data_IF_742433247807
#
_entry.id   IF_742433247807
#
_cell.length_a   1.000
_cell.length_b   1.000
_cell.length_c   1.000
_cell.angle_alpha   90.00
_cell.angle_beta   90.00
_cell.angle_gamma   90.00
#
_symmetry.space_group_name_H-M   'P 1'
#
loop_
_entity.id
_entity.type
_entity.pdbx_description
1 polymer ?
#
# COMPACT_ATOMS: atom_id res chain seq x y z
N UNK A 1 -52.44 53.01 37.42
CA UNK A 1 -51.54 51.78 37.60
C UNK A 1 -52.02 50.86 36.80
N UNK A 2 -51.27 50.22 35.77
CA UNK A 2 -51.41 48.56 35.29
C UNK A 2 -49.89 48.84 34.30
N UNK A 3 -49.10 47.28 35.27
CA UNK A 3 -48.14 46.60 34.51
C UNK A 3 -47.02 47.34 33.50
N UNK A 4 -45.44 47.03 33.72
CA UNK A 4 -45.02 46.90 32.26
C UNK A 4 -44.37 45.52 31.77
N UNK A 5 -44.30 45.78 30.79
CA UNK A 5 -44.61 44.70 29.62
C UNK A 5 -42.91 43.50 29.53
N UNK A 6 -42.56 42.48 29.50
CA UNK A 6 -41.17 41.82 30.11
C UNK A 6 -40.59 42.14 28.36
N UNK A 7 -39.82 42.23 27.85
CA UNK A 7 -39.04 42.21 26.56
C UNK A 7 -37.72 41.08 27.32
N UNK A 8 -37.86 39.93 26.32
CA UNK A 8 -37.53 38.82 25.82
C UNK A 8 -36.22 38.69 25.24
N UNK A 9 -34.83 39.00 25.99
CA UNK A 9 -33.80 38.67 25.01
C UNK A 9 -33.96 37.64 24.34
N UNK A 10 -34.06 37.34 23.05
CA UNK A 10 -33.13 36.32 22.09
C UNK A 10 -31.67 36.60 21.46
N UNK A 11 -31.22 35.49 22.06
CA UNK A 11 -29.48 35.31 21.62
C UNK A 11 -29.45 33.63 20.95
N UNK A 12 -29.79 34.55 19.56
CA UNK A 12 -30.09 33.32 18.75
C UNK A 12 -28.31 32.67 18.49
N UNK A 13 -27.91 31.82 19.35
CA UNK A 13 -26.39 30.78 19.13
C UNK A 13 -26.49 30.02 17.51
N UNK A 14 -25.86 31.04 16.82
CA UNK A 14 -25.23 30.11 15.50
C UNK A 14 -24.42 29.21 15.82
N UNK A 15 -24.79 27.97 16.00
CA UNK A 15 -23.83 26.65 15.86
C UNK A 15 -23.19 26.47 14.98
N UNK A 16 -22.15 27.27 14.57
CA UNK A 16 -20.94 26.33 12.99
C UNK A 16 -20.65 25.14 13.46
N UNK A 17 -21.26 24.51 12.86
CA UNK A 17 -21.11 22.69 12.56
C UNK A 17 -19.68 23.20 11.66
N UNK A 18 -18.45 23.25 12.32
CA UNK A 18 -17.31 22.84 11.81
C UNK A 18 -16.88 21.49 11.99
N UNK A 19 -17.24 20.63 11.07
CA UNK A 19 -16.75 19.21 10.86
C UNK A 19 -16.14 19.32 11.16
N UNK A 20 -15.25 18.30 11.68
CA UNK A 20 -13.42 18.12 11.63
C UNK A 20 -13.68 16.70 11.14
N UNK A 21 -13.62 17.38 9.44
CA UNK A 21 -13.33 16.22 8.72
C UNK A 21 -12.01 16.77 8.54
N UNK A 22 -11.21 16.93 9.40
CA UNK A 22 -9.51 17.43 9.57
C UNK A 22 -8.64 16.43 8.35
N UNK A 23 -7.98 16.22 7.77
CA UNK A 23 -7.70 15.28 6.57
C UNK A 23 -6.63 14.04 7.45
N UNK A 24 -7.58 13.16 7.73
CA UNK A 24 -6.97 11.55 7.90
C UNK A 24 -7.37 11.30 6.36
N UNK A 25 -6.77 10.97 5.48
CA UNK A 25 -6.53 10.71 4.34
C UNK A 25 -7.68 9.03 4.58
N UNK A 26 -8.97 9.36 3.75
CA UNK A 26 -10.14 8.32 3.27
C UNK A 26 -9.41 7.07 3.27
N UNK A 27 -9.66 6.06 3.46
CA UNK A 27 -9.66 4.79 2.97
C UNK A 27 -10.35 4.34 1.52
N UNK A 28 -9.53 4.04 0.46
CA UNK A 28 -9.94 4.08 -0.95
C UNK A 28 -11.77 2.98 -0.75
N UNK A 29 -12.69 4.02 -1.49
CA UNK A 29 -14.32 3.41 -1.92
C UNK A 29 -14.35 3.40 -3.20
N UNK A 30 -14.21 2.22 -3.21
CA UNK A 30 -14.85 1.77 -5.07
C UNK A 30 -15.82 2.40 -5.37
N UNK A 31 -15.83 3.02 -6.76
CA UNK A 31 -17.47 3.61 -7.25
C UNK A 31 -18.59 2.67 -7.45
N UNK A 32 -19.94 3.08 -6.97
CA UNK A 32 -20.94 1.83 -7.01
C UNK A 32 -20.83 0.56 -6.52
N UNK A 33 -19.90 0.27 -5.81
CA UNK A 33 -19.80 -0.63 -4.34
C UNK A 33 -20.72 -0.76 -3.25
N UNK A 34 -20.93 -2.45 -2.99
CA UNK A 34 -21.73 -2.45 -2.20
C UNK A 34 -20.82 -3.04 -0.45
N UNK A 35 -20.35 -1.99 0.41
CA UNK A 35 -20.34 -2.47 1.87
C UNK A 35 -20.86 -3.99 2.09
N UNK A 36 -20.44 -5.64 2.45
CA UNK A 36 -20.58 -6.56 2.32
C UNK A 36 -20.61 -7.01 3.98
N UNK A 37 -19.18 -6.77 4.33
CA UNK A 37 -18.56 -7.25 5.58
C UNK A 37 -18.21 -5.56 6.16
N UNK A 38 -18.22 -5.29 7.52
CA UNK A 38 -17.45 -4.08 8.26
C UNK A 38 -17.39 -4.63 9.50
N UNK A 39 -15.64 -4.03 9.94
CA UNK A 39 -15.16 -4.38 11.72
C UNK A 39 -14.87 -3.10 11.75
N UNK A 40 -14.84 -2.64 13.11
CA UNK A 40 -14.62 -1.75 13.47
C UNK A 40 -13.78 -1.61 13.71
N UNK A 41 -12.89 -0.90 14.77
CA UNK A 41 -11.23 -0.84 14.77
C UNK A 41 -11.02 -1.55 16.39
N UNK A 42 -10.58 -2.94 16.47
CA UNK A 42 -10.38 -3.39 17.37
C UNK A 42 -8.78 -4.11 18.09
N UNK A 43 -8.46 -3.51 18.74
CA UNK A 43 -6.73 -3.80 19.86
C UNK A 43 -6.73 -5.25 19.20
N UNK A 44 -5.28 -5.69 18.09
CA UNK A 44 -5.28 -7.03 17.99
C UNK A 44 -3.76 -6.96 17.80
N UNK A 45 -3.54 -8.24 17.78
CA UNK A 45 -2.13 -9.08 17.01
C UNK A 45 -2.47 -9.16 15.37
N UNK A 46 -1.10 -8.75 15.02
CA UNK A 46 -1.68 -7.87 12.60
C UNK A 46 -0.64 -8.82 12.17
N UNK A 47 -0.45 -9.53 11.44
CA UNK A 47 0.76 -9.90 10.83
C UNK A 47 -0.10 -9.73 9.40
N UNK A 48 0.98 -8.94 8.44
CA UNK A 48 0.65 -8.71 7.11
C UNK A 48 1.78 -9.68 6.26
N UNK A 49 1.83 -10.45 5.49
CA UNK A 49 2.52 -11.32 4.88
C UNK A 49 2.94 -10.34 3.94
N UNK A 50 4.47 -10.60 3.62
CA UNK A 50 5.39 -9.82 2.32
C UNK A 50 6.02 -10.66 1.46
N UNK A 51 4.89 -11.80 1.25
CA UNK A 51 5.79 -13.13 0.21
C UNK A 51 4.14 -14.20 -0.50
N UNK A 52 4.71 -14.82 -0.75
CA UNK A 52 3.63 -15.97 -0.89
C UNK A 52 3.33 -16.78 -0.38
N UNK A 53 2.03 -16.58 -0.26
CA UNK A 53 1.44 -17.53 0.51
C UNK A 53 0.81 -19.27 -0.10
N UNK A 54 1.65 -20.26 1.30
CA UNK A 54 1.24 -21.62 0.66
C UNK A 54 1.34 -22.46 2.29
N UNK A 55 0.46 -23.60 2.31
CA UNK A 55 0.66 -24.40 3.22
C UNK A 55 1.64 -25.79 3.28
N UNK A 56 2.51 -25.58 4.12
CA UNK A 56 3.47 -26.74 4.70
C UNK A 56 3.24 -27.43 5.16
N UNK A 57 3.32 -28.76 5.14
CA UNK A 57 2.48 -29.47 6.51
C UNK A 57 1.54 -29.22 7.13
N UNK A 58 0.35 -28.49 7.13
CA UNK A 58 -0.99 -27.62 7.07
C UNK A 58 -0.61 -26.71 8.00
N UNK A 59 0.52 -25.97 7.85
CA UNK A 59 0.69 -24.54 8.85
C UNK A 59 0.74 -23.73 7.65
N UNK A 60 0.12 -22.28 7.78
CA UNK A 60 0.75 -21.16 6.82
C UNK A 60 2.19 -20.92 6.94
N UNK A 61 3.12 -20.91 5.94
CA UNK A 61 4.25 -20.53 5.89
C UNK A 61 4.38 -19.09 5.23
N UNK A 62 4.52 -18.60 5.98
CA UNK A 62 4.76 -17.04 5.69
C UNK A 62 6.72 -16.31 5.71
N UNK A 63 7.29 -16.32 4.63
CA UNK A 63 8.82 -15.73 4.59
C UNK A 63 8.94 -14.95 5.84
N UNK A 64 8.40 -13.75 4.87
CA UNK A 64 8.71 -12.11 5.77
C UNK A 64 7.28 -11.65 6.00
N UNK A 65 7.43 -11.33 7.21
CA UNK A 65 6.26 -10.22 7.40
C UNK A 65 6.31 -8.98 8.18
N UNK A 66 5.22 -8.03 8.01
CA UNK A 66 5.29 -7.10 9.64
C UNK A 66 4.44 -7.77 10.49
N UNK A 67 4.86 -7.54 11.45
CA UNK A 67 4.24 -8.31 13.12
C UNK A 67 4.10 -7.16 13.78
N UNK A 68 2.90 -6.51 14.27
CA UNK A 68 2.53 -5.48 15.39
C UNK A 68 1.24 -5.69 15.85
N UNK A 69 1.07 -5.25 17.01
CA UNK A 69 -0.11 -5.49 17.55
C UNK A 69 -0.61 -3.45 17.82
N UNK A 70 -2.04 -3.54 17.14
CA UNK A 70 -2.82 -2.04 17.24
C UNK A 70 -3.82 -2.03 16.75
N UNK A 71 -4.73 -1.08 16.53
CA UNK A 71 -5.70 -1.04 16.13
C UNK A 71 -6.17 -1.63 14.83
N UNK A 72 -7.15 -2.27 14.63
CA UNK A 72 -7.48 -2.85 13.15
C UNK A 72 -8.74 -2.59 12.83
N UNK A 73 -9.09 -2.02 11.39
CA UNK A 73 -10.37 -1.75 10.91
C UNK A 73 -10.58 -2.16 9.70
N UNK A 74 -11.68 -3.00 8.76
CA UNK A 74 -11.58 -3.19 7.47
C UNK A 74 -13.27 -2.93 7.21
N UNK A 75 -13.28 -3.15 5.68
CA UNK A 75 -14.40 -2.85 5.00
C UNK A 75 -14.08 -3.91 3.65
N UNK A 76 -15.20 -4.55 3.84
CA UNK A 76 -15.14 -5.50 2.43
C UNK A 76 -16.74 -4.99 1.55
N UNK A 77 -15.71 -4.77 0.50
CA UNK A 77 -16.61 -4.01 -0.75
C UNK A 77 -17.04 -5.28 -1.84
N UNK A 78 -18.09 -5.64 -2.26
CA UNK A 78 -19.03 -6.11 -2.85
C UNK A 78 -18.79 -5.27 -4.57
N UNK A 79 -18.27 -5.24 -5.71
CA UNK A 79 -18.61 -4.01 -7.07
C UNK A 79 -19.51 -4.86 -7.59
N UNK A 80 -19.91 -4.01 -8.29
CA UNK A 80 -20.91 -4.03 -9.13
C UNK A 80 -20.47 -4.78 -10.53
N UNK A 81 -21.38 -5.78 -11.19
CA UNK A 81 -20.58 -6.69 -12.08
C UNK A 81 -19.76 -5.81 -13.37
N UNK A 82 -20.23 -4.69 -13.59
CA UNK A 82 -19.67 -4.09 -14.78
C UNK A 82 -18.01 -3.70 -14.63
N UNK A 83 -17.97 -3.97 -12.85
CA UNK A 83 -16.23 -3.18 -12.51
C UNK A 83 -15.22 -4.70 -12.19
N UNK A 84 -14.24 -4.54 -12.48
CA UNK A 84 -13.33 -6.08 -11.98
C UNK A 84 -12.79 -5.63 -11.02
N UNK A 85 -12.57 -6.71 -9.98
CA UNK A 85 -11.54 -6.73 -9.26
C UNK A 85 -9.76 -6.06 -9.08
N UNK A 86 -9.37 -6.18 -10.24
CA UNK A 86 -8.57 -5.47 -10.84
C UNK A 86 -8.44 -4.23 -10.90
N UNK A 87 -9.36 -3.78 -11.51
CA UNK A 87 -9.77 -2.00 -11.70
C UNK A 87 -9.66 -1.64 -10.47
N UNK A 88 -10.78 -1.97 -9.78
CA UNK A 88 -10.57 -1.64 -8.18
C UNK A 88 -9.07 -1.35 -7.47
N UNK A 89 -8.89 -2.65 -7.22
CA UNK A 89 -7.47 -2.10 -6.93
C UNK A 89 -6.30 -1.58 -7.67
N UNK A 90 -6.56 -1.40 -8.21
CA UNK A 90 -5.40 -0.08 -9.44
C UNK A 90 -5.89 0.85 -8.82
N UNK A 91 -6.57 1.64 -9.33
CA UNK A 91 -7.65 3.10 -8.49
C UNK A 91 -7.16 2.99 -7.08
N UNK A 92 -7.66 1.85 -6.21
CA UNK A 92 -7.24 2.51 -4.73
C UNK A 92 -5.96 2.47 -4.55
N UNK A 93 -4.71 1.30 -5.26
CA UNK A 93 -3.75 1.68 -4.83
C UNK A 93 -3.12 2.95 -5.46
N UNK A 94 -3.54 3.24 -6.34
CA UNK A 94 -3.16 4.68 -7.17
C UNK A 94 -3.72 5.62 -6.28
N UNK A 95 -4.83 5.91 -5.66
CA UNK A 95 -5.35 6.82 -4.63
C UNK A 95 -4.31 6.80 -3.73
N UNK A 96 -4.22 5.43 -2.46
CA UNK A 96 -2.76 5.85 -1.44
C UNK A 96 -1.63 6.26 -1.67
N UNK A 97 -1.06 5.62 -3.21
CA UNK A 97 -0.01 6.08 -3.31
C UNK A 97 0.08 7.87 -3.87
N UNK A 98 -0.68 7.99 -4.66
CA UNK A 98 -0.90 9.58 -4.92
C UNK A 98 -1.33 10.42 -3.49
N UNK A 99 -1.33 9.74 -2.25
CA UNK A 99 -1.36 10.71 -0.33
C UNK A 99 -0.23 10.50 0.06
N UNK A 100 0.74 9.77 -0.75
CA UNK A 100 2.18 9.71 -0.20
C UNK A 100 2.59 7.75 0.83
N UNK A 101 1.50 6.80 0.24
CA UNK A 101 1.34 5.76 0.56
C UNK A 101 2.67 4.95 -0.27
N UNK A 102 3.36 4.75 0.40
CA UNK A 102 4.52 3.42 0.09
C UNK A 102 4.25 2.13 -0.03
N UNK A 103 4.44 1.42 -1.13
CA UNK A 103 4.48 0.07 -1.18
C UNK A 103 4.89 -0.44 -0.19
N UNK A 104 4.89 -1.60 0.52
CA UNK A 104 5.90 -2.69 1.32
C UNK A 104 5.95 -4.22 0.39
N UNK A 105 4.73 -4.69 0.46
CA UNK A 105 4.52 -5.95 -0.56
C UNK A 105 3.42 -5.76 -1.84
N UNK A 106 3.61 -5.98 -2.80
CA UNK A 106 2.61 -6.39 -4.05
C UNK A 106 2.94 -7.82 -5.34
N UNK A 107 1.88 -8.38 -4.67
CA UNK A 107 1.64 -9.88 -5.95
C UNK A 107 0.31 -8.91 -6.86
N UNK A 108 0.12 -10.22 -7.95
CA UNK A 108 -0.94 -10.44 -8.47
C UNK A 108 -1.04 -11.74 -8.71
N UNK A 109 -2.62 -12.46 -8.67
CA UNK A 109 -2.77 -13.42 -9.50
C UNK A 109 -1.46 -14.73 -8.55
N UNK A 110 -1.39 -15.56 -9.57
CA UNK A 110 -0.45 -16.57 -8.74
C UNK A 110 0.71 -16.63 -8.00
N UNK A 111 1.50 -15.32 -8.51
CA UNK A 111 2.29 -14.63 -7.61
C UNK A 111 2.04 -14.53 -5.82
N UNK A 112 1.23 -14.02 -5.63
CA UNK A 112 0.31 -14.16 -4.12
C UNK A 112 0.08 -15.62 -3.64
N UNK A 113 0.48 -16.69 -4.22
CA UNK A 113 0.23 -18.10 -3.78
C UNK A 113 -1.83 -18.26 -3.59
N UNK A 114 -1.76 -18.88 -2.93
CA UNK A 114 -3.11 -19.68 -2.62
C UNK A 114 -4.03 -18.16 -1.95
N UNK A 115 -5.37 -18.15 -3.01
CA UNK A 115 -6.18 -16.99 -2.53
C UNK A 115 -6.80 -17.28 -0.99
N UNK A 116 -7.33 -18.85 -1.34
CA UNK A 116 -7.69 -19.15 0.18
C UNK A 116 -7.05 -19.11 1.72
N UNK A 117 -5.66 -19.12 1.03
CA UNK A 117 -4.77 -18.46 2.20
C UNK A 117 -5.03 -16.92 2.69
N UNK A 118 -4.83 -16.28 1.86
CA UNK A 118 -5.15 -14.90 2.29
C UNK A 118 -6.91 -14.85 2.76
N UNK A 119 -7.72 -14.85 2.21
CA UNK A 119 -9.38 -15.30 2.49
C UNK A 119 -9.67 -15.66 3.57
N UNK A 120 -8.80 -16.65 4.53
CA UNK A 120 -9.08 -17.50 5.74
C UNK A 120 -8.52 -17.44 6.74
N UNK A 121 -6.91 -17.00 6.60
CA UNK A 121 -5.50 -17.54 7.12
C UNK A 121 -5.30 -16.17 7.57
N UNK A 122 -5.31 -15.00 6.62
CA UNK A 122 -4.88 -13.04 7.07
C UNK A 122 -5.76 -12.61 7.32
N UNK A 123 -7.31 -12.44 6.45
CA UNK A 123 -8.77 -11.79 6.60
C UNK A 123 -9.83 -12.07 7.34
N UNK A 124 -9.14 -13.55 7.75
CA UNK A 124 -10.70 -14.40 8.39
C UNK A 124 -12.25 -13.75 7.61
N UNK A 125 -12.10 -13.99 6.53
CA UNK A 125 -13.31 -13.32 5.50
C UNK A 125 -13.54 -14.37 3.89
N UNK A 126 -14.64 -15.21 4.58
CA UNK A 126 -14.56 -16.59 3.37
C UNK A 126 -15.34 -15.52 2.25
N UNK A 127 -15.68 -14.84 2.33
CA UNK A 127 -15.95 -14.15 0.82
C UNK A 127 -15.25 -13.83 -0.30
N UNK A 128 -13.99 -13.47 0.29
CA UNK A 128 -12.31 -13.30 -0.63
C UNK A 128 -11.70 -14.50 -1.07
N UNK A 129 -13.04 -15.75 -0.41
CA UNK A 129 -12.10 -17.12 -1.59
C UNK A 129 -12.88 -16.88 -2.84
N UNK A 130 -11.48 -17.13 -3.62
CA UNK A 130 -11.85 -16.88 -5.42
C UNK A 130 -10.80 -17.51 -5.99
N UNK A 131 -10.20 -17.01 -6.96
CA UNK A 131 -9.60 -17.50 -7.74
C UNK A 131 -7.95 -17.24 -8.06
N UNK A 132 -7.07 -18.07 -7.97
CA UNK A 132 -5.74 -17.46 -7.32
C UNK A 132 -5.20 -16.47 -8.93
N UNK A 133 -5.68 -16.34 -10.10
CA UNK A 133 -5.33 -15.97 -11.07
C UNK A 133 -5.94 -14.53 -10.70
N UNK A 134 -6.95 -13.94 -10.52
CA UNK A 134 -7.71 -13.27 -10.12
C UNK A 134 -7.92 -12.54 -8.90
N UNK A 135 -6.84 -12.37 -8.51
CA UNK A 135 -6.47 -12.04 -7.09
C UNK A 135 -5.33 -10.66 -7.53
N UNK A 136 -5.47 -9.68 -6.68
CA UNK A 136 -4.42 -8.77 -5.96
C UNK A 136 -3.95 -8.42 -4.49
N UNK A 137 -3.34 -8.36 -3.99
CA UNK A 137 -3.03 -8.09 -2.76
C UNK A 137 -1.64 -6.96 -2.99
N UNK A 138 -1.63 -5.49 -2.22
CA UNK A 138 -1.09 -5.26 -1.77
C UNK A 138 -0.96 -4.46 -0.20
N UNK A 139 0.07 -4.36 0.46
CA UNK A 139 0.66 -3.80 2.02
C UNK A 139 1.12 -2.40 1.29
N UNK A 140 0.62 -1.62 2.17
CA UNK A 140 1.12 0.00 2.03
C UNK A 140 1.49 0.52 3.18
N UNK A 141 2.33 1.44 3.60
CA UNK A 141 2.69 1.99 4.87
C UNK A 141 2.25 3.63 4.15
N UNK A 142 1.29 4.00 5.10
CA UNK A 142 1.44 5.62 4.89
C UNK A 142 1.93 6.57 4.73
N UNK A 143 1.64 7.94 4.46
CA UNK A 143 2.68 8.84 4.71
C UNK A 143 3.67 9.05 5.69
N UNK A 144 4.67 9.93 5.40
CA UNK A 144 5.36 10.33 6.75
C UNK A 144 4.98 10.61 8.01
N UNK A 145 3.86 11.61 7.59
CA UNK A 145 3.31 11.85 9.07
C UNK A 145 1.98 11.03 9.39
N UNK A 146 1.63 9.53 9.22
CA UNK A 146 1.15 8.40 9.39
C UNK A 146 1.70 7.37 9.48
N UNK A 147 3.49 7.19 9.73
CA UNK A 147 4.33 6.30 9.18
C UNK A 147 4.10 5.39 10.03
N UNK A 148 3.13 4.99 10.79
CA UNK A 148 2.52 3.88 11.64
C UNK A 148 1.51 2.96 11.31
N UNK A 149 1.20 3.59 10.44
CA UNK A 149 -0.22 3.11 9.71
C UNK A 149 -0.17 2.78 8.41
N UNK A 150 -0.84 0.90 8.17
CA UNK A 150 -0.65 0.30 7.17
C UNK A 150 -2.10 0.18 6.70
N UNK A 151 -1.99 0.21 5.26
CA UNK A 151 -3.47 -0.21 4.65
C UNK A 151 -3.09 -1.58 3.75
N UNK A 152 -3.87 -2.23 4.29
CA UNK A 152 -3.85 -3.80 3.34
C UNK A 152 -5.42 -3.20 2.38
N UNK A 153 -4.68 -4.10 0.77
CA UNK A 153 -5.81 -4.28 0.15
C UNK A 153 -5.88 -5.03 -0.76
N UNK A 154 -6.49 -5.84 -1.11
CA UNK A 154 -7.36 -7.08 -1.18
C UNK A 154 -7.95 -7.25 -2.20
N UNK A 155 -7.90 -7.76 -3.45
CA UNK A 155 -8.97 -7.69 -4.45
C UNK A 155 -8.96 -8.92 -5.37
N UNK A 156 -9.82 -10.14 -5.41
CA UNK A 156 -10.29 -11.04 -5.42
C UNK A 156 -11.47 -11.43 -6.36
N UNK A 157 -11.61 -12.15 -7.52
CA UNK A 157 -12.89 -12.58 -8.26
C UNK A 157 -13.15 -13.84 -7.62
N UNK A 158 -14.25 -14.46 -7.57
CA UNK A 158 -14.89 -15.24 -7.22
C UNK A 158 -15.39 -16.43 -8.51
N UNK A 159 -15.28 -17.23 -8.37
CA UNK A 159 -15.68 -18.62 -9.57
C UNK A 159 -17.05 -18.36 -9.97
N UNK A 160 -18.26 -17.75 -8.81
CA UNK A 160 -19.15 -17.32 -9.43
C UNK A 160 -19.41 -15.67 -10.21
N UNK A 161 -18.45 -15.25 -10.29
CA UNK A 161 -17.91 -13.95 -10.67
C UNK A 161 -18.63 -12.43 -10.50
N UNK A 162 -18.42 -12.67 -8.89
CA UNK A 162 -18.45 -11.58 -8.18
C UNK A 162 -17.23 -11.44 -7.49
N UNK A 163 -16.79 -10.09 -7.49
CA UNK A 163 -15.39 -9.19 -7.57
C UNK A 163 -15.60 -8.32 -6.36
N UNK A 164 -14.85 -8.57 -5.23
CA UNK A 164 -14.55 -7.83 -4.09
C UNK A 164 -13.38 -7.26 -4.20
N UNK A 165 -13.32 -5.89 -3.62
CA UNK A 165 -12.00 -5.68 -2.77
C UNK A 165 -12.52 -4.87 -1.24
N UNK A 166 -11.49 -5.85 -0.85
CA UNK A 166 -10.96 -5.65 1.20
C UNK A 166 -9.69 -4.46 1.04
N UNK A 167 -10.64 -3.77 2.22
CA UNK A 167 -9.66 -2.65 2.46
C UNK A 167 -9.18 -2.59 4.34
N UNK A 168 -8.07 -3.14 4.25
CA UNK A 168 -7.75 -3.12 5.82
C UNK A 168 -6.79 -1.98 6.22
N UNK A 169 -7.36 -1.40 7.55
CA UNK A 169 -6.42 -0.58 7.93
C UNK A 169 -5.98 -0.70 9.13
N UNK A 170 -4.62 -0.85 9.58
CA UNK A 170 -4.11 -0.96 11.03
C UNK A 170 -3.28 0.26 11.45
N UNK A 171 -3.43 0.54 12.59
CA UNK A 171 -2.59 1.94 13.06
C UNK A 171 -1.46 0.94 14.63
N UNK A 172 -0.83 0.86 14.11
CA UNK A 172 0.08 0.52 15.16
C UNK A 172 0.04 1.17 16.71
N UNK A 173 0.04 -0.14 17.68
CA UNK A 173 0.25 0.63 19.09
C UNK A 173 1.61 1.23 19.38
N UNK A 174 2.88 0.92 18.69
CA UNK A 174 4.18 1.24 18.40
C UNK A 174 4.70 1.14 17.30
N UNK A 175 5.25 2.90 17.41
CA UNK A 175 6.12 2.26 15.89
C UNK A 175 6.80 1.24 15.41
N UNK A 176 6.57 1.75 14.45
CA UNK A 176 7.07 0.38 13.14
C UNK A 176 8.34 0.13 12.77
N UNK A 177 9.08 1.03 12.77
CA UNK A 177 10.28 1.34 12.34
C UNK A 177 10.58 1.59 10.86
N UNK A 178 11.95 1.16 10.77
CA UNK A 178 12.36 1.10 9.01
C UNK A 178 11.74 -0.46 8.67
N UNK A 179 10.73 -0.09 7.92
CA UNK A 179 10.21 -1.07 6.82
C UNK A 179 10.42 -1.15 5.07
N UNK A 180 11.23 -1.90 4.73
CA UNK A 180 11.84 -2.01 3.40
C UNK A 180 10.41 -2.86 2.28
N UNK A 181 10.17 -1.78 1.20
CA UNK A 181 9.31 -3.04 0.28
C UNK A 181 10.69 -4.62 -0.02
N UNK A 182 9.95 -5.44 -0.66
CA UNK A 182 10.81 -6.53 -1.23
C UNK A 182 11.22 -6.10 -2.47
N UNK A 183 12.45 -6.72 -2.85
CA UNK A 183 12.93 -6.57 -4.50
C UNK A 183 12.25 -6.90 -5.61
N UNK A 184 11.12 -7.91 -5.04
CA UNK A 184 9.90 -8.58 -6.18
C UNK A 184 9.19 -7.28 -6.47
N UNK A 185 8.58 -6.34 -5.43
CA UNK A 185 7.54 -5.33 -5.35
C UNK A 185 8.25 -4.21 -6.21
N UNK A 186 9.43 -3.70 -5.82
CA UNK A 186 10.15 -2.60 -6.29
C UNK A 186 10.41 -2.95 -7.43
N UNK A 187 10.58 -4.34 -8.11
CA UNK A 187 10.62 -4.36 -9.64
C UNK A 187 9.16 -4.10 -10.43
N UNK A 188 8.16 -4.56 -9.65
CA UNK A 188 6.74 -4.79 -9.93
C UNK A 188 6.34 -3.24 -10.17
N UNK A 189 6.79 -2.17 -9.05
CA UNK A 189 6.79 -0.73 -9.63
C UNK A 189 6.94 -0.07 -10.14
N UNK A 190 8.58 -0.30 -10.39
CA UNK A 190 9.25 0.05 -11.60
C UNK A 190 8.53 -0.18 -13.02
N UNK A 191 7.99 -1.44 -13.20
CA UNK A 191 7.48 -2.06 -14.34
C UNK A 191 5.86 -1.19 -14.79
N UNK A 192 5.16 -1.09 -13.61
CA UNK A 192 4.23 -0.58 -13.24
C UNK A 192 4.26 1.15 -14.00
N UNK A 193 5.28 1.78 -13.70
CA UNK A 193 5.46 3.30 -13.48
C UNK A 193 6.23 3.05 -14.75
N UNK A 194 7.08 2.79 -14.81
CA UNK A 194 8.38 3.13 -15.37
C UNK A 194 9.30 3.73 -14.53
N UNK A 195 9.04 4.07 -13.39
CA UNK A 195 10.06 4.91 -12.49
C UNK A 195 10.17 4.59 -10.78
N UNK A 196 11.00 5.41 -10.11
CA UNK A 196 10.80 5.38 -8.68
C UNK A 196 10.98 6.69 -8.12
N UNK A 197 10.27 7.06 -7.32
CA UNK A 197 11.01 8.42 -6.35
C UNK A 197 11.06 8.56 -5.03
N UNK A 198 12.39 8.28 -4.54
CA UNK A 198 12.74 8.31 -2.93
C UNK A 198 13.42 9.87 -2.64
N UNK A 199 12.48 10.23 -2.34
CA UNK A 199 13.17 12.18 -2.21
C UNK A 199 13.79 11.65 -1.06
N UNK A 200 13.42 10.70 0.08
CA UNK A 200 14.31 10.98 1.45
C UNK A 200 15.54 10.00 1.44
N UNK A 201 15.96 9.73 -0.02
CA UNK A 201 17.01 8.86 0.15
C UNK A 201 18.42 9.61 -1.05
N UNK A 202 18.83 10.58 -0.09
CA UNK A 202 20.10 11.40 -0.69
C UNK A 202 21.06 10.62 -0.64
N UNK A 203 21.68 10.25 0.03
CA UNK A 203 23.46 9.23 0.03
C UNK A 203 22.98 7.56 -0.20
N UNK A 204 23.81 6.82 -1.07
CA UNK A 204 23.64 5.12 -0.86
C UNK A 204 23.92 5.57 0.56
N UNK A 205 22.87 4.10 0.72
CA UNK A 205 22.54 3.46 2.07
C UNK A 205 22.49 2.25 1.66
N UNK A 206 23.40 1.60 2.35
CA UNK A 206 23.56 -0.12 2.38
C UNK A 206 22.64 -0.85 2.24
N UNK A 207 21.21 -0.67 2.92
CA UNK A 207 20.32 -1.37 2.97
C UNK A 207 19.43 -1.29 1.50
N UNK A 208 19.70 0.19 1.41
CA UNK A 208 18.46 0.24 -0.07
C UNK A 208 19.36 0.00 -0.98
N UNK A 209 20.86 0.49 -1.32
CA UNK A 209 21.55 -0.06 -2.33
C UNK A 209 21.41 -1.54 -2.56
N UNK A 210 21.36 -2.80 -1.63
CA UNK A 210 21.21 -3.97 -1.71
C UNK A 210 19.58 -4.69 -2.06
N UNK A 211 18.73 -3.43 -1.56
CA UNK A 211 17.46 -4.06 -2.27
C UNK A 211 17.30 -3.49 -3.42
N UNK A 212 17.75 -1.92 -3.77
CA UNK A 212 17.98 -1.92 -5.50
C UNK A 212 18.58 -2.66 -6.35
N UNK A 213 19.74 -3.56 -5.83
CA UNK A 213 20.69 -3.79 -6.51
C UNK A 213 20.00 -5.79 -6.99
N UNK A 214 19.32 -5.99 -6.16
CA UNK A 214 18.52 -7.26 -5.85
C UNK A 214 17.25 -6.97 -6.98
N UNK A 215 16.68 -6.09 -6.63
CA UNK A 215 15.32 -5.51 -7.49
C UNK A 215 15.94 -5.58 -9.38
N UNK A 216 16.92 -4.78 -9.30
CA UNK A 216 16.94 -5.08 -10.46
C UNK A 216 18.00 -6.08 -11.42
N UNK A 217 18.12 -7.09 -10.30
CA UNK A 217 18.98 -8.17 -10.99
C UNK A 217 17.98 -9.29 -11.07
N UNK A 218 16.82 -8.95 -10.64
CA UNK A 218 15.73 -10.19 -11.08
C UNK A 218 15.14 -9.61 -11.97
N UNK A 219 15.55 -8.52 -12.98
CA UNK A 219 15.38 -8.42 -14.36
C UNK A 219 16.34 -8.19 -15.33
N UNK A 220 17.48 -8.81 -15.75
CA UNK A 220 18.65 -8.10 -16.12
C UNK A 220 18.50 -7.70 -17.46
N UNK A 221 17.33 -7.54 -18.20
CA UNK A 221 17.12 -7.15 -19.31
C UNK A 221 16.64 -5.44 -18.86
N UNK A 222 16.47 -4.98 -17.66
CA UNK A 222 16.27 -3.88 -17.45
C UNK A 222 17.15 -2.67 -17.58
N UNK A 223 16.90 -1.86 -17.80
CA UNK A 223 18.46 -0.64 -17.62
C UNK A 223 17.74 0.72 -17.22
N UNK A 224 18.47 1.35 -16.48
CA UNK A 224 17.73 2.56 -15.52
C UNK A 224 18.73 3.79 -15.83
N UNK A 225 18.12 4.71 -15.56
CA UNK A 225 18.91 5.87 -15.34
C UNK A 225 18.82 6.65 -13.81
N UNK A 226 19.48 6.86 -13.32
CA UNK A 226 19.75 7.34 -12.07
C UNK A 226 19.72 9.01 -11.71
N UNK A 227 18.95 9.88 -11.18
CA UNK A 227 18.79 11.19 -11.16
C UNK A 227 18.78 11.55 -9.38
N UNK A 228 19.44 12.73 -9.25
CA UNK A 228 19.74 13.35 -7.69
C UNK A 228 21.04 13.77 -7.93
N UNK A 229 21.04 14.69 -6.44
CA UNK A 229 22.50 14.97 -6.12
C UNK A 229 23.62 14.03 -6.38
N UNK A 230 23.35 12.84 -5.92
CA UNK A 230 23.98 11.43 -5.65
C UNK A 230 24.40 10.69 -6.37
N UNK A 231 23.93 10.80 -7.62
CA UNK A 231 23.53 9.75 -8.33
C UNK A 231 24.59 9.17 -9.11
N UNK A 232 25.92 9.85 -9.29
CA UNK A 232 26.80 8.51 -9.70
C UNK A 232 27.91 7.84 -8.23
N UNK A 233 27.26 8.45 -6.85
CA UNK A 233 27.58 7.39 -6.14
C UNK A 233 26.56 6.67 -5.85
N UNK A 234 25.51 6.89 -6.00
CA UNK A 234 23.91 5.40 -6.38
C UNK A 234 24.81 4.30 -7.33
N UNK A 235 25.15 5.31 -8.71
CA UNK A 235 25.54 4.44 -9.74
C UNK A 235 26.98 3.47 -9.16
N UNK A 236 27.99 3.92 -8.71
CA UNK A 236 29.05 3.20 -7.98
C UNK A 236 28.62 1.62 -7.72
N UNK A 237 27.74 2.59 -6.39
CA UNK A 237 27.47 1.68 -5.03
C UNK A 237 26.68 0.25 -5.77
N UNK A 238 25.79 0.88 -6.57
CA UNK A 238 24.79 -0.58 -7.44
C UNK A 238 25.80 -1.46 -8.09
N UNK A 239 26.83 -0.88 -8.81
CA UNK A 239 27.82 -1.65 -9.54
C UNK A 239 28.31 -2.45 -8.74
N UNK A 240 28.85 -1.86 -7.23
CA UNK A 240 29.88 -2.57 -6.54
C UNK A 240 28.43 -3.75 -5.74
N UNK A 241 26.91 -3.53 -5.95
CA UNK A 241 26.33 -4.52 -5.28
C UNK A 241 25.99 -5.48 -6.34
N UNK A 242 27.23 -5.42 -7.34
CA UNK A 242 26.84 -6.52 -8.82
C UNK A 242 25.36 -6.31 -9.84
N UNK A 243 24.83 -5.07 -9.70
CA UNK A 243 24.25 -4.78 -10.95
C UNK A 243 25.11 -4.65 -12.15
N UNK A 244 24.78 -5.23 -13.15
CA UNK A 244 26.05 -4.61 -14.55
C UNK A 244 26.11 -3.02 -14.86
N UNK A 245 27.41 -2.55 -15.17
CA UNK A 245 27.70 -1.33 -15.58
C UNK A 245 26.99 -0.54 -16.78
N UNK A 246 26.98 -1.85 -18.03
CA UNK A 246 26.11 -1.23 -18.69
C UNK A 246 24.63 -0.80 -18.68
N UNK A 247 23.95 -1.14 -17.47
CA UNK A 247 22.80 -1.24 -17.36
C UNK A 247 22.06 0.47 -16.93
N UNK A 248 23.57 1.21 -15.98
CA UNK A 248 22.79 2.02 -15.41
C UNK A 248 23.67 3.12 -16.40
N UNK A 249 23.19 4.27 -16.03
CA UNK A 249 23.57 5.27 -16.75
C UNK A 249 23.13 6.69 -15.38
N UNK A 250 23.57 7.86 -15.66
CA UNK A 250 23.35 9.37 -14.80
C UNK A 250 22.24 9.99 -15.40
N UNK A 251 21.34 10.12 -15.26
CA UNK A 251 20.47 11.31 -15.84
C UNK A 251 20.45 12.33 -15.25
N UNK A 252 19.33 13.16 -15.63
CA UNK A 252 19.47 14.78 -14.96
C UNK A 252 17.75 15.04 -14.53
N UNK A 253 16.73 14.08 -14.47
CA UNK A 253 15.61 14.69 -13.47
C UNK A 253 15.75 15.20 -12.49
N UNK A 254 14.83 16.42 -12.21
CA UNK A 254 14.64 16.76 -11.14
C UNK A 254 14.11 16.12 -9.77
N UNK A 255 14.98 16.18 -8.97
CA UNK A 255 14.47 15.16 -7.65
C UNK A 255 15.38 15.59 -6.31
N UNK A 256 14.81 15.71 -5.22
CA UNK A 256 15.68 15.99 -3.97
C UNK A 256 16.06 15.02 -3.35
N UNK A 257 16.09 13.52 -3.89
CA UNK A 257 16.66 12.39 -3.36
C UNK A 257 17.43 11.71 -4.40
N UNK A 258 16.82 9.87 -4.79
CA UNK A 258 17.27 9.75 -5.79
C UNK A 258 15.81 9.18 -6.43
N UNK A 259 16.11 9.11 -8.22
CA UNK A 259 15.02 9.16 -9.05
C UNK A 259 15.35 8.06 -10.00
N UNK A 260 15.00 6.96 -10.27
CA UNK A 260 15.48 5.72 -11.13
C UNK A 260 14.45 5.89 -12.13
N UNK A 261 14.77 6.01 -13.40
CA UNK A 261 13.88 5.94 -14.39
C UNK A 261 14.13 4.33 -15.58
N UNK A 262 13.15 3.91 -16.43
CA UNK A 262 13.52 3.25 -16.84
C UNK A 262 14.34 3.22 -18.16
N UNK A 263 14.93 3.02 -18.75
CA UNK A 263 15.57 3.70 -20.24
C UNK A 263 14.75 2.55 -21.25
N UNK A 264 13.59 2.67 -22.32
CA UNK A 264 13.54 1.72 -23.24
C UNK A 264 14.30 1.93 -24.45
#
# INVERSE_FOLDING_TARGET
>A
MSAPVAIRNAITACLAFASPLLWAGGLPVPQDAKVVDQRPAVEQERVYPMGPLRKISGRLRVDDKVESRGQVSSVTYELPVERTAREAFTSAREELQRDGGYPLFWCQGRDCGEASLWANDVFANARLNGGDEQQAFILLRRSADEADTLVALYSVTRGNRRAYLHVEEFVAGSPLGELLPTAATVLREMRDTGKLDYPDLAAPQDTWVNLLARSLNLDSTLRASLSGAQAEAWREALIKAGVRNGRLEVGSAPTDGLHLELIR
#
